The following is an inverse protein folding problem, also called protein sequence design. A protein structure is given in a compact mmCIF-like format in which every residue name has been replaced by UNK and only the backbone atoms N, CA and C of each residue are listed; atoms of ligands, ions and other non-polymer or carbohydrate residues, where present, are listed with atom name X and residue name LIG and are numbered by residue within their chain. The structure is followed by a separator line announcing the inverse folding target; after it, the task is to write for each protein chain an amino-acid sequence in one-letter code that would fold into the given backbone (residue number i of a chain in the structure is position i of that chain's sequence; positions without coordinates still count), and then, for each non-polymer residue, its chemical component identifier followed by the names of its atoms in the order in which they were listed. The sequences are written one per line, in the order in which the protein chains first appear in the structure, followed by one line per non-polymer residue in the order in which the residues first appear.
data_IF_204054625612
#
_entry.id   IF_204054625612
#
_cell.length_a   1.000
_cell.length_b   1.000
_cell.length_c   1.000
_cell.angle_alpha   90.00
_cell.angle_beta   90.00
_cell.angle_gamma   90.00
#
_symmetry.space_group_name_H-M   'P 1'
#
loop_
_entity.id
_entity.type
_entity.pdbx_description
1 polymer ?
#
# COMPACT_ATOMS: atom_id res chain seq x y z
N UNK A 1 10.66 13.47 14.96
CA UNK A 1 10.03 12.49 14.76
C UNK A 1 11.79 11.58 14.72
N UNK A 2 12.72 12.39 13.66
CA UNK A 2 13.58 11.21 13.37
C UNK A 2 14.82 11.63 14.46
N UNK A 3 14.82 12.68 15.07
CA UNK A 3 15.31 13.27 16.25
C UNK A 3 15.47 12.02 17.25
N UNK A 4 14.45 11.83 17.59
CA UNK A 4 13.64 11.02 18.94
C UNK A 4 14.52 9.62 19.14
N UNK A 5 14.44 9.15 17.39
CA UNK A 5 14.99 7.91 17.27
C UNK A 5 16.77 8.01 17.38
N UNK A 6 17.28 8.46 16.86
CA UNK A 6 18.70 9.43 16.67
C UNK A 6 18.93 9.23 18.28
N UNK A 7 18.12 9.40 19.33
CA UNK A 7 18.66 9.89 20.57
C UNK A 7 18.48 8.68 21.11
N UNK A 8 17.15 7.86 21.06
CA UNK A 8 17.46 6.38 21.33
C UNK A 8 18.61 5.05 21.24
N UNK A 9 18.94 5.64 19.80
CA UNK A 9 20.34 5.03 19.51
C UNK A 9 21.44 5.54 20.02
N UNK A 10 21.62 6.98 20.38
CA UNK A 10 23.03 7.22 20.91
C UNK A 10 23.01 7.06 22.37
N UNK A 11 21.72 6.58 23.15
CA UNK A 11 22.11 6.30 24.32
C UNK A 11 21.77 4.80 24.83
N UNK A 12 22.15 3.85 23.78
CA UNK A 12 22.11 2.44 23.75
C UNK A 12 20.50 1.84 23.83
N UNK A 13 19.62 2.72 23.75
CA UNK A 13 18.18 2.12 24.06
C UNK A 13 17.46 1.74 22.47
N UNK A 14 18.88 1.40 21.50
CA UNK A 14 18.11 0.98 20.02
C UNK A 14 17.02 -0.18 19.90
N UNK A 15 16.81 -0.62 21.36
CA UNK A 15 16.00 -1.67 20.93
C UNK A 15 14.22 -1.56 20.84
N UNK A 16 14.30 0.21 21.26
CA UNK A 16 13.10 0.78 20.58
C UNK A 16 12.51 1.00 19.50
N UNK A 17 13.87 1.55 18.84
CA UNK A 17 13.59 1.81 17.27
C UNK A 17 13.62 0.28 17.08
N UNK A 18 14.38 -0.64 17.40
CA UNK A 18 13.77 -2.14 16.55
C UNK A 18 12.68 -2.50 16.87
N UNK A 19 11.78 -2.42 17.60
CA UNK A 19 10.49 -2.81 17.69
C UNK A 19 10.03 -2.39 17.20
N UNK A 20 10.24 -1.11 16.60
CA UNK A 20 9.11 0.10 15.35
C UNK A 20 9.43 -0.32 14.54
N UNK A 21 10.50 -0.39 13.81
CA UNK A 21 11.22 -1.10 12.60
C UNK A 21 10.26 -2.19 12.09
N UNK A 22 10.59 -3.53 12.85
CA UNK A 22 10.08 -4.86 13.33
C UNK A 22 8.10 -4.52 13.21
N UNK A 23 7.93 -3.66 13.47
CA UNK A 23 6.19 -3.57 13.87
C UNK A 23 6.14 -3.35 12.53
N UNK A 24 6.41 -2.47 11.70
CA UNK A 24 6.23 -1.88 10.47
C UNK A 24 7.13 -3.02 9.02
N UNK A 25 7.42 -4.17 9.40
CA UNK A 25 8.08 -5.13 8.62
C UNK A 25 9.04 -5.36 7.93
N UNK A 26 10.38 -4.26 8.90
CA UNK A 26 11.46 -4.47 8.71
C UNK A 26 12.19 -5.33 9.10
N UNK A 27 13.18 -6.14 8.78
CA UNK A 27 14.28 -6.97 9.17
C UNK A 27 15.50 -6.25 9.81
N UNK A 28 16.67 -6.76 10.21
CA UNK A 28 17.65 -7.06 10.39
C UNK A 28 18.63 -6.23 9.59
N UNK A 29 18.38 -6.64 8.01
CA UNK A 29 19.29 -5.53 7.12
C UNK A 29 18.62 -4.03 6.73
N UNK A 30 17.61 -3.60 7.41
CA UNK A 30 16.81 -2.86 7.05
C UNK A 30 15.77 -2.75 5.76
N UNK A 31 15.54 -3.92 5.12
CA UNK A 31 14.52 -4.53 4.03
C UNK A 31 13.39 -5.09 4.62
N UNK A 32 11.96 -4.97 3.66
CA UNK A 32 10.61 -5.30 3.85
C UNK A 32 10.62 -7.09 3.68
N UNK A 33 10.38 -7.38 4.56
CA UNK A 33 10.22 -8.97 4.81
C UNK A 33 9.35 -8.91 3.75
N UNK A 34 9.15 -10.22 2.94
CA UNK A 34 8.55 -11.13 2.08
C UNK A 34 7.02 -11.50 2.42
N UNK A 35 6.71 -11.95 3.99
CA UNK A 35 6.10 -12.47 4.45
C UNK A 35 5.53 -11.20 4.99
N UNK A 36 5.66 -9.48 4.87
CA UNK A 36 5.10 -8.77 5.12
C UNK A 36 4.18 -7.82 4.02
N UNK A 37 5.19 -8.06 2.97
CA UNK A 37 4.60 -7.62 1.68
C UNK A 37 3.98 -8.79 0.71
N UNK A 38 4.04 -10.31 1.12
CA UNK A 38 3.09 -11.37 0.47
C UNK A 38 3.04 -11.71 1.74
N UNK A 39 1.74 -11.61 2.28
CA UNK A 39 1.21 -12.39 3.82
C UNK A 39 0.95 -13.86 3.29
N UNK A 40 1.01 -14.66 3.40
CA UNK A 40 0.54 -16.16 3.59
C UNK A 40 -1.04 -16.37 3.81
N UNK A 41 -1.85 -16.72 2.44
CA UNK A 41 -3.20 -16.48 3.36
C UNK A 41 -2.96 -18.17 3.47
N UNK A 42 -3.69 -18.89 4.49
CA UNK A 42 -4.03 -19.86 4.85
C UNK A 42 -2.82 -21.34 5.24
N UNK A 43 -2.58 -21.54 6.42
CA UNK A 43 -1.91 -22.43 7.23
C UNK A 43 -2.51 -24.01 7.46
N UNK A 44 -3.87 -23.81 6.64
CA UNK A 44 -4.29 -25.28 6.39
C UNK A 44 -3.74 -26.21 5.10
N UNK A 45 -2.61 -26.76 5.63
CA UNK A 45 -2.23 -27.43 4.63
C UNK A 45 -3.46 -28.77 4.68
N UNK A 46 -3.87 -28.77 3.37
CA UNK A 46 -4.04 -30.26 2.65
C UNK A 46 -4.92 -29.53 1.03
N UNK A 47 -4.82 -30.28 0.08
CA UNK A 47 -5.31 -30.36 -0.92
C UNK A 47 -5.64 -29.77 -2.34
N UNK A 48 -4.57 -29.68 -3.69
CA UNK A 48 -4.72 -29.33 -4.99
C UNK A 48 -4.29 -28.73 -5.37
N UNK A 49 -3.49 -28.70 -6.34
CA UNK A 49 -2.50 -28.01 -7.82
C UNK A 49 -3.34 -27.31 -8.64
N UNK A 50 -4.21 -26.58 -8.15
CA UNK A 50 -5.54 -25.80 -8.87
C UNK A 50 -5.57 -24.23 -8.61
N UNK A 51 -4.52 -23.87 -8.45
CA UNK A 51 -4.39 -22.47 -7.60
C UNK A 51 -3.35 -21.71 -8.21
N UNK A 52 -3.83 -20.64 -8.72
CA UNK A 52 -2.96 -19.09 -9.50
C UNK A 52 -2.18 -18.88 -8.73
N UNK A 53 -0.96 -18.88 -8.67
CA UNK A 53 0.11 -17.65 -7.65
C UNK A 53 0.45 -16.45 -8.33
N UNK A 54 -0.25 -15.39 -8.22
CA UNK A 54 0.78 -14.31 -8.29
C UNK A 54 0.68 -13.44 -7.27
N UNK A 55 0.31 -13.97 -5.84
CA UNK A 55 0.61 -13.44 -4.71
C UNK A 55 0.54 -14.68 -4.01
N UNK A 56 0.55 -14.64 -2.48
CA UNK A 56 0.58 -15.94 -1.95
C UNK A 56 -1.17 -15.74 -1.20
N UNK A 57 -1.57 -15.24 -1.93
CA UNK A 57 -3.55 -15.10 -1.87
C UNK A 57 -3.95 -16.50 -2.72
N UNK A 58 -4.22 -17.71 -2.06
CA UNK A 58 -4.95 -18.64 -2.79
C UNK A 58 -6.19 -18.00 -3.04
N UNK A 59 -6.49 -17.99 -4.37
CA UNK A 59 -8.12 -17.45 -5.09
C UNK A 59 -8.24 -19.51 -5.98
N UNK A 60 -9.89 -20.02 -5.46
CA UNK A 60 -10.02 -20.96 -6.12
C UNK A 60 -10.41 -20.42 -7.57
N UNK A 61 -10.22 -21.46 -8.43
CA UNK A 61 -10.86 -21.18 -9.98
C UNK A 61 -12.52 -21.01 -10.35
N UNK A 62 -12.12 -19.64 -10.55
CA UNK A 62 -13.82 -19.50 -10.71
C UNK A 62 -14.56 -18.25 -9.33
N UNK A 63 -13.31 -17.94 -8.69
CA UNK A 63 -13.47 -17.04 -7.96
C UNK A 63 -12.79 -15.81 -8.05
N UNK A 64 -13.52 -14.53 -7.53
CA UNK A 64 -12.78 -13.43 -7.97
C UNK A 64 -12.39 -13.31 -6.57
N UNK A 65 -11.46 -11.48 -6.85
CA UNK A 65 -11.05 -11.08 -5.40
C UNK A 65 -11.26 -9.68 -5.58
N UNK A 66 -12.07 -8.87 -4.52
CA UNK A 66 -12.70 -7.47 -4.04
C UNK A 66 -12.01 -7.76 -3.30
N UNK A 67 -12.07 -5.59 -2.92
CA UNK A 67 -11.74 -4.98 -1.83
C UNK A 67 -12.89 -5.19 -0.87
N UNK A 68 -12.61 -5.59 0.40
CA UNK A 68 -13.91 -5.82 1.53
C UNK A 68 -14.07 -3.39 2.40
N UNK A 69 -15.10 -3.94 2.79
CA UNK A 69 -15.35 -2.17 3.21
C UNK A 69 -13.95 -1.28 4.00
N UNK A 70 -13.51 -2.20 4.80
CA UNK A 70 -12.49 -2.07 5.58
C UNK A 70 -10.89 -1.65 4.63
N UNK A 71 -10.73 -2.07 3.67
CA UNK A 71 -10.15 -2.52 2.57
C UNK A 71 -10.55 -0.50 1.84
N UNK A 72 -11.82 -0.35 1.64
CA UNK A 72 -12.47 0.64 0.53
C UNK A 72 -11.87 2.30 2.01
N UNK A 73 -12.12 1.58 2.94
CA UNK A 73 -12.49 2.66 3.99
C UNK A 73 -10.82 3.38 4.39
N UNK A 74 -9.45 2.33 4.36
CA UNK A 74 -8.40 2.47 4.06
C UNK A 74 -7.80 3.42 3.07
N UNK A 75 -8.38 2.89 1.64
CA UNK A 75 -8.00 3.69 0.98
C UNK A 75 -8.91 4.95 0.63
N UNK A 76 -10.17 5.66 1.21
CA UNK A 76 -10.51 6.77 1.25
C UNK A 76 -9.89 7.51 2.27
N UNK A 77 -9.62 7.50 3.32
CA UNK A 77 -8.82 7.66 4.06
C UNK A 77 -7.37 8.15 3.51
N UNK A 78 -6.33 7.58 2.95
CA UNK A 78 -5.43 7.51 2.00
C UNK A 78 -5.32 8.43 1.23
N UNK A 79 -6.99 8.62 0.32
CA UNK A 79 -7.16 10.18 -0.79
C UNK A 79 -7.30 10.92 0.16
N UNK A 80 -8.33 11.04 1.35
CA UNK A 80 -8.51 12.41 1.71
C UNK A 80 -7.03 12.82 2.74
N UNK A 81 -5.69 11.85 2.82
CA UNK A 81 -4.73 12.64 3.19
C UNK A 81 -4.08 13.41 2.58
N UNK A 82 -4.18 13.21 1.40
CA UNK A 82 -3.09 13.42 0.14
C UNK A 82 -3.79 14.44 -0.56
N UNK A 83 -4.98 14.71 -0.77
CA UNK A 83 -6.01 15.36 -1.82
C UNK A 83 -5.60 16.99 -0.43
N UNK A 84 -4.48 17.61 -0.48
CA UNK A 84 -4.04 18.80 -0.13
C UNK A 84 -5.41 19.88 -0.02
N UNK A 85 -5.61 20.22 -1.18
CA UNK A 85 -6.65 21.27 -1.49
C UNK A 85 -8.08 20.87 -1.80
N UNK A 86 -8.78 19.46 -1.77
CA UNK A 86 -9.75 18.88 -1.32
C UNK A 86 -10.62 19.69 -2.53
N UNK A 87 -10.08 19.39 -3.50
CA UNK A 87 -10.59 19.47 -5.03
C UNK A 87 -11.25 17.78 -5.16
N UNK A 88 -11.25 16.66 -4.80
CA UNK A 88 -11.69 15.86 -4.88
C UNK A 88 -10.95 14.86 -5.87
N UNK A 89 -9.67 15.56 -6.38
CA UNK A 89 -8.89 14.68 -7.14
C UNK A 89 -7.59 14.81 -6.49
N UNK A 90 -6.75 14.13 -7.52
CA UNK A 90 -5.35 13.66 -7.04
C UNK A 90 -4.65 14.51 -8.46
N UNK A 91 -4.02 15.57 -7.97
CA UNK A 91 -2.93 16.20 -8.92
C UNK A 91 -1.68 15.42 -8.88
N UNK A 92 -0.93 15.85 -9.97
CA UNK A 92 0.53 14.74 -10.87
C UNK A 92 1.40 14.80 -9.05
N UNK A 93 1.45 15.92 -8.49
CA UNK A 93 2.25 16.39 -7.17
C UNK A 93 1.58 15.73 -6.25
N UNK A 94 0.44 15.69 -5.52
CA UNK A 94 -0.24 14.55 -4.55
C UNK A 94 -0.60 13.32 -4.96
N UNK A 95 -0.44 12.84 -6.16
CA UNK A 95 -0.14 11.36 -6.75
C UNK A 95 0.92 10.94 -6.62
N UNK A 96 2.42 11.72 -6.43
CA UNK A 96 3.65 11.53 -6.54
C UNK A 96 3.91 11.54 -4.59
N UNK A 97 3.17 12.07 -3.66
CA UNK A 97 3.70 12.56 -2.48
C UNK A 97 2.89 11.01 -1.97
N UNK A 98 1.57 10.40 -2.08
CA UNK A 98 0.94 9.20 -2.04
C UNK A 98 1.67 7.85 -2.10
N UNK A 99 2.49 7.81 -3.51
CA UNK A 99 3.35 7.03 -3.58
C UNK A 99 4.71 7.04 -3.31
N UNK A 100 5.50 7.89 -2.65
CA UNK A 100 6.38 8.32 -2.22
C UNK A 100 7.34 7.50 -1.16
N UNK A 101 6.44 6.61 -0.41
CA UNK A 101 6.65 5.49 0.24
C UNK A 101 6.86 4.58 -0.54
N UNK A 102 6.83 4.27 -2.00
CA UNK A 102 6.92 2.84 -2.70
C UNK A 102 8.41 3.28 -2.95
N UNK A 103 8.99 2.28 -3.20
CA UNK A 103 10.48 2.16 -4.17
C UNK A 103 10.00 2.47 -5.79
N UNK A 104 9.08 2.99 -6.57
CA UNK A 104 8.40 2.87 -7.86
C UNK A 104 7.70 3.39 -7.84
N UNK A 105 6.99 4.31 -8.85
CA UNK A 105 5.82 4.59 -9.38
C UNK A 105 4.70 3.25 -9.52
N UNK A 106 3.89 3.00 -9.07
CA UNK A 106 2.67 1.96 -9.13
C UNK A 106 2.29 2.16 -10.51
N UNK A 107 1.14 2.96 -10.63
CA UNK A 107 0.87 3.76 -11.81
C UNK A 107 1.36 4.27 -13.04
N UNK A 108 1.28 3.45 -14.23
CA UNK A 108 1.98 4.35 -15.54
C UNK A 108 1.35 5.22 -16.16
N UNK A 109 1.26 5.77 -17.14
CA UNK A 109 0.86 6.69 -17.76
C UNK A 109 -0.80 6.26 -18.58
N UNK A 110 -0.73 5.03 -18.36
CA UNK A 110 -2.35 4.61 -19.07
C UNK A 110 -3.50 4.67 -17.89
N UNK A 111 -3.31 4.83 -16.79
CA UNK A 111 -4.06 5.26 -15.52
C UNK A 111 -5.24 6.29 -16.50
N UNK A 112 -4.51 7.07 -16.85
CA UNK A 112 -5.38 8.44 -17.22
C UNK A 112 -6.01 8.23 -17.92
N UNK A 113 -5.96 6.94 -18.74
CA UNK A 113 -6.62 6.37 -19.85
C UNK A 113 -7.55 5.55 -19.76
N UNK A 114 -7.39 5.29 -18.57
CA UNK A 114 -8.85 4.12 -17.70
C UNK A 114 -9.62 4.38 -16.81
N UNK A 115 -9.20 5.51 -15.86
CA UNK A 115 -9.97 5.55 -15.05
C UNK A 115 -10.92 7.29 -15.44
N UNK A 116 -11.85 7.80 -14.68
CA UNK A 116 -12.87 8.72 -14.35
C UNK A 116 -11.39 9.77 -14.07
N UNK A 117 -11.71 11.21 -14.56
CA UNK A 117 -10.62 11.99 -14.41
C UNK A 117 -11.75 13.32 -13.81
N UNK A 118 -10.92 13.81 -13.09
CA UNK A 118 -11.81 15.11 -13.12
C UNK A 118 -11.47 16.63 -14.14
N UNK A 119 -12.25 17.39 -14.22
CA UNK A 119 -12.29 18.70 -15.37
C UNK A 119 -11.00 19.04 -16.10
N UNK A 120 -10.23 18.35 -14.65
CA UNK A 120 -8.58 19.79 -14.58
C UNK A 120 -7.97 18.16 -15.51
N UNK A 121 -8.09 17.34 -15.97
CA UNK A 121 -7.87 15.76 -15.95
C UNK A 121 -6.41 15.14 -14.72
N UNK A 122 -7.14 15.92 -13.76
CA UNK A 122 -6.47 14.83 -12.81
C UNK A 122 -7.33 13.35 -12.27
N UNK A 123 -6.34 13.11 -12.00
CA UNK A 123 -7.36 11.22 -11.26
C UNK A 123 -8.15 11.61 -9.84
N UNK A 124 -9.31 11.60 -10.51
CA UNK A 124 -10.48 11.82 -9.36
C UNK A 124 -10.28 10.56 -8.52
N UNK A 125 -11.66 11.39 -7.10
CA UNK A 125 -11.81 10.05 -6.05
C UNK A 125 -12.18 8.85 -6.37
N UNK A 126 -13.09 9.36 -7.56
CA UNK A 126 -13.83 7.80 -8.08
C UNK A 126 -12.86 6.75 -9.28
N UNK A 127 -12.18 7.56 -10.05
CA UNK A 127 -11.25 7.20 -11.12
C UNK A 127 -10.20 6.52 -9.27
N UNK A 128 -9.75 6.86 -8.51
CA UNK A 128 -8.42 6.35 -7.64
C UNK A 128 -9.23 5.06 -7.11
N UNK A 129 -10.69 4.97 -6.83
CA UNK A 129 -11.31 3.50 -5.86
C UNK A 129 -11.35 2.54 -7.33
N UNK A 130 -11.34 3.31 -8.68
CA UNK A 130 -11.82 1.84 -10.19
C UNK A 130 -10.52 1.58 -10.51
N UNK A 131 -9.47 2.23 -10.00
CA UNK A 131 -8.04 1.86 -10.50
C UNK A 131 -7.44 0.70 -9.28
N UNK A 132 -8.03 0.98 -7.92
CA UNK A 132 -7.85 0.23 -6.93
C UNK A 132 -8.64 -1.34 -7.30
#
# INVERSE_FOLDING_TARGET
FLFLNTLFIQRGRHETTWTILRKFGYDDTLELTDDYLYPPMNKNQYLSDLCVCFCRLRVSVGCTTELNHLGHQFLQKLFDKYDEDKDSALSPAELKNLFSVLPYMPWGPEVYSKVPLSDDNYISQHGYFCQW
#
